data_IF_958932071878
#
_entry.id   IF_958932071878
#
_cell.length_a   1.000
_cell.length_b   1.000
_cell.length_c   1.000
_cell.angle_alpha   90.00
_cell.angle_beta   90.00
_cell.angle_gamma   90.00
#
_symmetry.space_group_name_H-M   'P 1'
#
loop_
_entity.id
_entity.type
_entity.pdbx_description
1 polymer ?
#
# COMPACT_ATOMS: atom_id res chain seq x y z
N UNK A 1 2.94 45.06 -8.61
CA UNK A 1 1.18 44.17 -8.88
C UNK A 1 1.74 43.18 -8.64
N UNK A 2 0.83 42.97 -7.01
CA UNK A 2 1.24 41.72 -6.17
C UNK A 2 -0.18 40.62 -6.00
N UNK A 3 -0.37 40.47 -7.10
CA UNK A 3 -1.55 38.95 -7.25
C UNK A 3 -1.00 38.25 -7.86
N UNK A 4 -0.57 36.89 -7.43
CA UNK A 4 -0.18 35.57 -7.98
C UNK A 4 -1.21 34.63 -8.46
N UNK A 5 -1.54 34.71 -9.65
CA UNK A 5 -2.69 33.45 -10.35
C UNK A 5 -2.13 31.71 -10.22
N UNK A 6 -2.06 31.23 -9.30
CA UNK A 6 -1.28 29.91 -9.25
C UNK A 6 -1.95 29.18 -11.00
N UNK A 7 -0.95 28.21 -11.06
CA UNK A 7 -1.68 27.38 -12.04
C UNK A 7 -2.39 26.19 -11.44
N UNK A 8 -3.40 25.56 -12.49
CA UNK A 8 -3.94 24.51 -11.90
C UNK A 8 -3.41 23.51 -11.51
N UNK A 9 -1.81 23.52 -11.60
CA UNK A 9 -1.54 21.68 -11.23
C UNK A 9 -0.21 22.45 -9.92
N UNK A 10 -0.51 23.87 -9.42
CA UNK A 10 0.24 24.69 -8.64
C UNK A 10 -0.02 24.05 -7.15
N UNK A 11 -0.10 23.68 -6.04
CA UNK A 11 -0.45 22.84 -4.93
C UNK A 11 -0.13 24.05 -4.27
N UNK A 12 -0.47 24.69 -3.18
CA UNK A 12 0.21 25.71 -1.94
C UNK A 12 1.29 25.05 -1.30
N UNK A 13 2.39 25.03 -1.04
CA UNK A 13 3.00 24.43 0.10
C UNK A 13 3.05 24.22 1.40
N UNK A 14 1.54 24.38 1.85
CA UNK A 14 0.93 24.20 3.11
C UNK A 14 0.15 23.09 3.22
N UNK A 15 -0.13 22.69 2.02
CA UNK A 15 -0.68 21.31 1.70
C UNK A 15 0.13 20.10 0.98
N UNK A 16 1.34 20.34 0.51
CA UNK A 16 2.07 19.77 0.38
C UNK A 16 3.15 18.94 1.90
N UNK A 17 2.98 17.81 1.82
CA UNK A 17 3.78 17.07 2.87
C UNK A 17 5.32 17.40 3.16
N UNK A 18 5.67 17.63 4.17
CA UNK A 18 7.35 18.46 3.84
C UNK A 18 7.88 17.61 3.55
N UNK A 19 9.06 17.75 3.27
CA UNK A 19 9.95 16.80 2.51
C UNK A 19 10.85 15.33 3.88
N UNK A 20 11.10 16.13 4.85
CA UNK A 20 11.14 15.10 6.16
C UNK A 20 10.66 14.13 6.16
N UNK A 21 9.04 13.97 6.16
CA UNK A 21 7.74 13.64 6.71
C UNK A 21 8.09 11.99 5.69
N UNK A 22 8.11 12.96 4.36
CA UNK A 22 8.35 11.57 2.88
C UNK A 22 9.57 11.00 3.26
N UNK A 23 10.47 11.25 3.37
CA UNK A 23 11.53 10.84 3.38
C UNK A 23 11.52 10.00 4.34
N UNK A 24 10.63 9.83 6.16
CA UNK A 24 10.97 9.11 6.88
C UNK A 24 9.70 8.66 7.27
N UNK A 25 8.47 8.41 6.19
CA UNK A 25 7.57 7.68 5.75
C UNK A 25 7.40 6.41 6.84
N UNK A 26 8.32 6.00 6.77
CA UNK A 26 7.75 4.50 7.66
C UNK A 26 8.01 4.68 9.05
N UNK A 27 9.15 5.96 9.13
CA UNK A 27 9.26 6.01 11.27
C UNK A 27 7.79 6.78 11.19
N UNK A 28 7.51 7.95 10.73
CA UNK A 28 5.92 8.31 10.53
C UNK A 28 4.69 7.37 10.87
N UNK A 29 4.79 6.72 9.88
CA UNK A 29 3.59 5.38 10.29
C UNK A 29 3.67 4.33 11.43
N UNK A 30 5.04 4.18 11.57
CA UNK A 30 5.15 3.52 12.75
C UNK A 30 4.68 3.96 13.72
N UNK A 31 5.34 5.46 14.44
CA UNK A 31 4.75 6.04 14.84
C UNK A 31 3.38 6.53 15.05
N UNK A 32 2.94 6.91 14.37
CA UNK A 32 1.04 6.88 14.34
C UNK A 32 0.48 5.55 14.63
N UNK A 33 0.80 4.59 14.04
CA UNK A 33 0.53 3.53 14.89
C UNK A 33 0.55 2.61 15.97
N UNK A 34 1.63 3.28 16.99
CA UNK A 34 2.29 3.27 18.28
C UNK A 34 1.33 4.27 18.77
N UNK A 35 0.53 5.51 18.43
CA UNK A 35 -0.15 6.18 19.31
C UNK A 35 -1.70 6.10 19.02
N UNK A 36 -1.87 4.80 17.81
CA UNK A 36 -3.28 4.21 17.76
C UNK A 36 -3.54 3.44 18.84
N UNK A 37 -2.59 2.48 18.61
CA UNK A 37 -2.17 1.31 19.93
C UNK A 37 -2.96 1.89 21.41
N UNK A 38 -1.76 3.07 21.40
CA UNK A 38 -1.89 3.77 23.13
C UNK A 38 -3.14 4.80 23.16
N UNK A 39 -3.97 4.99 22.40
CA UNK A 39 -5.14 5.85 22.36
C UNK A 39 -6.13 4.66 22.50
N UNK A 40 -6.31 3.73 21.52
CA UNK A 40 -6.92 2.37 21.92
C UNK A 40 -7.07 2.19 23.37
N UNK A 41 -5.82 1.75 24.20
CA UNK A 41 -5.29 1.48 25.22
C UNK A 41 -5.83 1.96 26.71
N UNK A 42 -5.52 3.01 26.34
CA UNK A 42 -5.76 4.64 27.18
C UNK A 42 -7.44 4.88 26.90
N UNK A 43 -8.03 4.57 26.10
CA UNK A 43 -9.46 4.04 26.43
C UNK A 43 -10.36 3.29 26.96
N UNK A 44 -9.86 2.61 27.43
CA UNK A 44 -10.33 0.86 27.71
C UNK A 44 -9.89 0.68 29.07
N UNK A 45 -9.65 1.12 29.82
CA UNK A 45 -9.48 1.41 31.31
C UNK A 45 -10.97 0.85 31.74
N UNK A 46 -11.85 0.73 31.18
CA UNK A 46 -13.53 -0.32 31.73
C UNK A 46 -13.46 -1.01 30.58
N UNK A 47 -13.41 -2.53 30.59
CA UNK A 47 -13.17 -4.08 30.25
C UNK A 47 -12.30 -4.38 29.54
N UNK A 48 -11.71 -5.26 30.11
CA UNK A 48 -10.36 -6.67 29.12
C UNK A 48 -10.91 -6.55 28.11
N UNK A 49 -10.45 -6.49 26.96
CA UNK A 49 -10.46 -6.97 25.59
C UNK A 49 -8.97 -6.46 25.38
N UNK A 50 -8.05 -7.98 25.76
CA UNK A 50 -6.65 -7.78 24.97
C UNK A 50 -7.17 -8.30 23.60
N UNK A 51 -7.32 -6.91 23.40
CA UNK A 51 -7.62 -7.45 21.28
C UNK A 51 -6.44 -7.10 20.82
N UNK A 52 -5.96 -8.37 20.93
CA UNK A 52 -4.58 -8.82 20.36
C UNK A 52 -4.84 -8.46 18.82
N UNK A 53 -4.11 -7.09 18.35
CA UNK A 53 -3.53 -6.63 17.24
C UNK A 53 -2.36 -7.12 16.48
N UNK A 54 -3.32 -8.68 16.06
CA UNK A 54 -3.35 -9.68 14.90
C UNK A 54 -3.04 -9.79 13.77
N UNK A 55 -3.03 -8.24 13.05
CA UNK A 55 -3.01 -7.44 12.13
C UNK A 55 -2.73 -8.65 10.85
N UNK A 56 -2.49 -9.32 11.29
CA UNK A 56 -2.63 -10.68 10.05
C UNK A 56 -4.00 -11.12 10.05
N UNK A 57 -4.88 -10.37 9.18
CA UNK A 57 -6.09 -10.48 8.29
C UNK A 57 -5.19 -12.09 7.74
N UNK A 58 -5.20 -13.28 8.80
CA UNK A 58 -5.60 -14.63 8.02
C UNK A 58 -6.58 -14.41 7.03
N UNK A 59 -6.96 -14.22 5.53
CA UNK A 59 -8.22 -14.37 4.74
C UNK A 59 -8.65 -15.56 5.18
N UNK A 60 -9.29 -15.60 5.47
CA UNK A 60 -10.03 -16.87 5.68
C UNK A 60 -9.98 -18.00 5.12
N UNK A 61 -10.10 -19.00 5.32
CA UNK A 61 -9.78 -20.43 3.77
C UNK A 61 -10.94 -20.02 2.51
N UNK A 62 -12.76 -19.55 3.61
CA UNK A 62 -13.66 -19.50 3.25
C UNK A 62 -13.71 -18.32 2.40
N UNK A 63 -12.96 -17.17 2.37
CA UNK A 63 -12.66 -16.32 1.66
C UNK A 63 -12.60 -16.30 0.05
N UNK A 64 -11.05 -17.39 0.08
CA UNK A 64 -10.63 -18.25 -0.47
C UNK A 64 -11.01 -19.22 -1.65
N UNK A 65 -12.20 -19.91 -1.15
CA UNK A 65 -13.02 -20.73 -1.68
C UNK A 65 -13.70 -20.23 -2.64
N UNK A 66 -14.58 -18.93 -2.34
CA UNK A 66 -15.52 -18.25 -3.07
C UNK A 66 -14.99 -17.81 -4.28
N UNK A 67 -13.85 -17.48 -4.37
CA UNK A 67 -13.02 -17.34 -5.93
C UNK A 67 -12.41 -18.34 -6.34
N UNK A 68 -11.79 -18.92 -5.62
CA UNK A 68 -11.79 -20.76 -7.06
C UNK A 68 -12.01 -20.64 -8.03
N UNK A 69 -13.53 -20.29 -7.72
CA UNK A 69 -14.41 -20.66 -9.08
C UNK A 69 -14.19 -19.53 -10.31
N UNK A 70 -13.73 -18.47 -10.30
CA UNK A 70 -13.69 -17.15 -10.71
C UNK A 70 -12.41 -17.15 -11.61
N UNK A 71 -10.97 -18.12 -11.09
CA UNK A 71 -10.14 -18.34 -11.80
C UNK A 71 -9.72 -19.41 -12.37
N UNK A 72 -9.09 -20.06 -13.42
CA UNK A 72 -8.58 -19.27 -14.33
C UNK A 72 -9.65 -18.03 -15.03
N UNK A 73 -9.85 -17.09 -15.18
CA UNK A 73 -10.84 -15.61 -15.78
C UNK A 73 -10.70 -16.57 -17.54
N UNK A 74 -11.59 -16.54 -17.65
CA UNK A 74 -11.69 -16.47 -20.23
C UNK A 74 -11.73 -15.27 -19.96
N UNK A 75 -10.21 -15.71 -21.16
CA UNK A 75 -9.54 -14.26 -21.87
C UNK A 75 -10.49 -13.75 -22.78
N UNK A 76 -10.68 -12.33 -23.19
CA UNK A 76 -11.25 -11.69 -23.83
C UNK A 76 -10.62 -11.82 -25.33
N UNK A 77 -11.52 -11.78 -26.14
CA UNK A 77 -10.58 -12.08 -27.74
C UNK A 77 -10.73 -10.82 -28.09
N UNK A 78 -11.40 -9.13 -27.78
CA UNK A 78 -11.07 -8.15 -28.11
C UNK A 78 -10.06 -7.79 -28.11
N UNK A 79 -8.88 -8.48 -26.94
CA UNK A 79 -7.77 -7.94 -26.91
C UNK A 79 -6.76 -9.15 -26.75
N UNK A 80 -7.08 -9.30 -28.19
CA UNK A 80 -5.54 -10.19 -28.83
C UNK A 80 -4.19 -9.72 -28.48
N UNK A 81 -3.38 -10.35 -28.91
CA UNK A 81 -1.84 -10.15 -28.58
C UNK A 81 -1.02 -9.90 -29.95
N UNK A 82 -0.39 -8.85 -30.85
CA UNK A 82 0.31 -9.37 -31.86
C UNK A 82 1.61 -9.41 -31.35
N UNK A 83 2.14 -9.93 -30.56
CA UNK A 83 3.52 -10.24 -29.61
C UNK A 83 3.30 -11.46 -28.88
N UNK A 84 4.66 -11.79 -28.24
CA UNK A 84 4.58 -13.10 -27.84
C UNK A 84 4.74 -12.32 -26.09
N UNK A 85 4.14 -12.55 -25.28
CA UNK A 85 3.93 -12.62 -23.46
C UNK A 85 5.51 -12.38 -23.01
N UNK A 86 5.53 -11.30 -21.95
CA UNK A 86 6.59 -11.56 -21.35
C UNK A 86 6.61 -13.00 -20.71
N UNK A 87 7.99 -13.39 -20.36
CA UNK A 87 7.90 -14.38 -19.34
C UNK A 87 7.17 -14.34 -17.96
N UNK A 88 6.86 -15.09 -16.76
CA UNK A 88 5.81 -14.79 -15.35
C UNK A 88 6.90 -14.39 -14.88
N UNK A 89 8.40 -15.27 -15.26
CA UNK A 89 9.65 -14.63 -14.38
C UNK A 89 9.52 -12.90 -14.12
N UNK A 90 9.95 -12.76 -15.13
CA UNK A 90 9.96 -11.53 -15.59
C UNK A 90 8.84 -10.30 -15.19
N UNK A 91 7.75 -10.97 -15.42
CA UNK A 91 6.58 -9.67 -14.82
C UNK A 91 6.34 -10.19 -13.39
N UNK A 92 6.89 -10.86 -13.01
CA UNK A 92 6.69 -11.27 -11.16
C UNK A 92 7.60 -10.24 -10.36
N UNK A 93 9.08 -10.16 -11.24
CA UNK A 93 9.48 -9.72 -10.31
C UNK A 93 10.43 -8.19 -10.66
N UNK A 94 10.69 -7.47 -11.99
CA UNK A 94 10.97 -6.43 -12.25
C UNK A 94 9.50 -5.46 -12.36
N UNK A 95 9.15 -4.89 -11.45
CA UNK A 95 7.99 -4.31 -10.90
C UNK A 95 8.54 -2.96 -9.97
N UNK A 96 7.78 -1.32 -10.36
CA UNK A 96 8.34 -0.13 -9.94
C UNK A 96 7.73 -0.26 -8.42
N UNK A 97 7.24 -0.86 -7.50
CA UNK A 97 6.82 -0.71 -5.95
C UNK A 97 7.70 -0.39 -5.15
N UNK A 98 7.62 0.71 -5.54
CA UNK A 98 8.55 1.70 -4.51
C UNK A 98 8.24 1.52 -2.73
N UNK A 99 7.01 1.26 -2.05
CA UNK A 99 6.54 1.29 -1.18
C UNK A 99 7.57 0.04 -0.11
N UNK A 100 7.35 -0.85 -1.14
CA UNK A 100 8.26 -2.66 -1.16
C UNK A 100 9.68 -2.35 -0.99
N UNK A 101 10.25 -1.74 -1.62
CA UNK A 101 11.52 -0.98 -2.04
C UNK A 101 12.19 -0.96 -0.64
N UNK A 102 13.20 -1.74 0.07
CA UNK A 102 13.67 -1.33 1.17
C UNK A 102 15.23 -1.45 1.34
N UNK A 103 15.80 -2.50 0.12
CA UNK A 103 17.35 -2.90 -0.68
C UNK A 103 17.46 -3.38 -1.53
N UNK A 104 17.98 -2.32 -2.60
CA UNK A 104 17.98 -3.57 -4.23
C UNK A 104 18.90 -4.97 -3.60
N UNK A 105 18.69 -5.96 -3.18
CA UNK A 105 19.58 -7.10 -3.44
C UNK A 105 19.82 -8.06 -5.24
N UNK A 106 21.24 -7.22 -5.14
CA UNK A 106 21.68 -7.94 -6.50
C UNK A 106 22.33 -9.25 -6.29
N UNK A 107 21.23 -10.57 -6.40
CA UNK A 107 22.45 -12.14 -6.26
C UNK A 107 23.53 -11.36 -7.65
N UNK A 108 24.70 -12.00 -6.85
CA UNK A 108 25.91 -12.15 -8.00
C UNK A 108 25.96 -13.76 -8.57
#
# INVERSE_FOLDING_TARGET
MLIKIPRSWEISEREATPEQIYLNRRRFIKTLGLAAIFLLTALNESRGAATTLSGWHRVSAAVLDDTKSIYPAKRNEKFGLDRPLTDEWATAHYNNFYELTSTIFFPR
#
